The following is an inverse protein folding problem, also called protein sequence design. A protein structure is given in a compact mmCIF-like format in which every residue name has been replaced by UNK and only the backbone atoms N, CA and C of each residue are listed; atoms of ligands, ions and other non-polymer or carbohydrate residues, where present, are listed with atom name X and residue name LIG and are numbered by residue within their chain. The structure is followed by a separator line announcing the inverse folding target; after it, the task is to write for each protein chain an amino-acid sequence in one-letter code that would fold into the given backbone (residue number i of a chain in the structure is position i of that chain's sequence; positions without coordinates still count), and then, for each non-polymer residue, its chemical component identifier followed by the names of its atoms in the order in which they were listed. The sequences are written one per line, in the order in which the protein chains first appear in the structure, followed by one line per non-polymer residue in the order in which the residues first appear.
data_IF_683954684330
#
_entry.id   IF_683954684330
#
_cell.length_a   1.000
_cell.length_b   1.000
_cell.length_c   1.000
_cell.angle_alpha   90.00
_cell.angle_beta   90.00
_cell.angle_gamma   90.00
#
_symmetry.space_group_name_H-M   'P 1'
#
loop_
_entity.id
_entity.type
_entity.pdbx_description
1 polymer ?
#
# COMPACT_ATOMS: atom_id res chain seq x y z
N UNK A 1 15.03 -84.91 -2.75
CA UNK A 1 14.19 -83.92 -1.74
C UNK A 1 15.48 -82.58 -1.67
N UNK A 2 15.17 -81.67 -2.17
CA UNK A 2 16.22 -80.43 -2.21
C UNK A 2 15.44 -79.62 -0.80
N UNK A 3 16.24 -79.53 0.57
CA UNK A 3 15.80 -78.47 0.76
C UNK A 3 15.93 -77.19 0.67
N UNK A 4 15.23 -75.99 0.40
CA UNK A 4 15.34 -74.53 0.09
C UNK A 4 15.70 -73.89 1.25
N UNK A 5 17.16 -73.36 1.53
CA UNK A 5 17.48 -72.78 2.78
C UNK A 5 16.65 -70.80 2.62
N UNK A 6 15.82 -70.52 3.43
CA UNK A 6 15.22 -69.03 3.20
C UNK A 6 16.23 -68.19 3.90
N UNK A 7 16.74 -67.35 3.36
CA UNK A 7 17.74 -66.16 3.89
C UNK A 7 16.78 -64.94 4.15
N UNK A 8 16.43 -64.85 5.41
CA UNK A 8 15.49 -63.47 6.12
C UNK A 8 16.65 -62.21 5.49
N UNK A 9 16.42 -61.31 4.93
CA UNK A 9 16.86 -59.94 4.67
C UNK A 9 15.94 -58.89 5.99
N UNK A 10 16.88 -58.44 6.68
CA UNK A 10 16.45 -57.66 7.33
C UNK A 10 16.53 -56.48 6.92
N UNK A 11 15.01 -55.42 6.69
CA UNK A 11 15.15 -54.06 6.06
C UNK A 11 15.24 -53.20 7.16
N UNK A 12 15.91 -52.41 7.33
CA UNK A 12 16.62 -51.94 8.08
C UNK A 12 16.21 -50.46 7.40
N UNK A 13 14.65 -49.72 7.97
CA UNK A 13 14.21 -48.67 8.22
C UNK A 13 15.09 -47.57 8.62
N UNK A 14 15.63 -46.29 7.59
CA UNK A 14 15.99 -45.05 7.91
C UNK A 14 15.20 -44.04 8.12
N UNK A 15 14.84 -43.90 9.40
CA UNK A 15 14.23 -42.89 10.24
C UNK A 15 15.09 -41.78 9.71
N UNK A 16 14.02 -41.39 8.46
CA UNK A 16 14.52 -39.75 8.38
C UNK A 16 14.03 -39.12 9.43
N UNK A 17 14.89 -38.13 9.87
CA UNK A 17 14.39 -37.08 10.46
C UNK A 17 13.80 -35.99 10.01
N UNK A 18 12.54 -35.96 9.83
CA UNK A 18 11.97 -34.24 9.47
C UNK A 18 12.06 -32.94 9.94
N UNK A 19 13.36 -32.53 9.60
CA UNK A 19 13.59 -31.19 10.11
C UNK A 19 12.41 -30.64 10.23
N UNK A 20 12.13 -30.06 11.41
CA UNK A 20 10.87 -29.16 11.58
C UNK A 20 11.33 -27.89 10.60
N UNK A 21 9.68 -27.27 10.33
CA UNK A 21 10.40 -26.24 9.33
C UNK A 21 10.37 -25.34 10.48
N UNK A 22 11.61 -24.08 9.80
CA UNK A 22 12.18 -23.27 10.33
C UNK A 22 11.54 -22.18 10.74
N UNK A 23 10.85 -21.92 12.20
CA UNK A 23 10.09 -20.91 12.31
C UNK A 23 10.93 -19.48 12.02
N UNK A 24 9.94 -18.81 10.85
CA UNK A 24 10.28 -17.87 10.37
C UNK A 24 10.32 -16.87 11.51
N UNK A 25 11.35 -15.97 11.44
CA UNK A 25 11.86 -14.92 12.74
C UNK A 25 10.73 -14.22 12.46
N UNK A 26 10.33 -14.15 13.59
CA UNK A 26 9.05 -12.82 13.59
C UNK A 26 9.38 -11.50 13.71
N UNK A 27 9.08 -10.68 13.06
CA UNK A 27 10.02 -9.08 13.24
C UNK A 27 8.94 -8.37 14.24
N UNK A 28 10.00 -8.00 14.99
CA UNK A 28 9.37 -7.06 16.51
C UNK A 28 8.41 -6.07 16.11
N UNK A 29 7.02 -6.35 16.62
CA UNK A 29 6.10 -5.68 16.23
C UNK A 29 6.20 -4.08 16.29
N UNK A 30 5.81 -3.85 15.92
CA UNK A 30 5.04 -2.33 15.79
C UNK A 30 4.76 -1.44 17.07
N UNK A 31 5.84 -0.22 17.33
CA UNK A 31 4.83 0.83 18.15
C UNK A 31 5.19 2.14 17.55
N UNK A 32 4.27 3.15 17.98
CA UNK A 32 3.99 4.39 17.82
C UNK A 32 5.59 5.06 17.73
N UNK A 33 6.51 4.64 18.98
CA UNK A 33 7.41 5.43 19.19
C UNK A 33 8.40 4.44 18.43
N UNK A 34 8.55 3.77 17.34
CA UNK A 34 9.05 2.92 16.32
C UNK A 34 9.67 4.22 15.20
N UNK A 35 11.14 4.16 15.72
CA UNK A 35 11.91 5.08 14.82
C UNK A 35 12.91 4.48 13.67
N UNK A 36 13.23 4.37 12.75
CA UNK A 36 14.18 3.93 11.87
C UNK A 36 15.12 5.13 11.48
N UNK A 37 17.00 4.63 12.22
CA UNK A 37 17.70 5.51 11.63
C UNK A 37 17.47 6.37 10.27
N UNK A 38 18.02 7.35 10.32
CA UNK A 38 17.85 8.62 8.68
C UNK A 38 19.12 8.82 8.93
N UNK A 39 20.17 8.55 9.51
CA UNK A 39 21.64 9.00 9.73
C UNK A 39 22.48 8.45 8.64
N UNK A 40 22.32 6.77 8.60
CA UNK A 40 23.20 6.34 7.63
C UNK A 40 22.67 4.67 7.13
N UNK A 41 22.92 4.36 6.22
CA UNK A 41 22.56 3.07 5.46
C UNK A 41 23.16 1.58 6.30
N UNK A 42 24.09 1.68 6.92
CA UNK A 42 24.68 1.29 8.07
C UNK A 42 23.45 0.90 9.13
N UNK A 43 23.21 1.67 9.49
CA UNK A 43 22.40 2.15 10.66
C UNK A 43 21.32 1.71 10.74
N UNK A 44 20.84 2.15 9.20
CA UNK A 44 19.28 1.60 8.92
C UNK A 44 19.09 -0.10 8.78
N UNK A 45 20.25 -0.33 8.27
CA UNK A 45 20.35 -1.96 7.78
C UNK A 45 20.34 -2.66 8.54
N UNK A 46 21.30 -2.69 10.06
CA UNK A 46 21.80 -3.08 11.63
C UNK A 46 20.64 -3.11 11.90
N UNK A 47 19.53 -1.65 12.24
CA UNK A 47 18.48 -1.75 13.11
C UNK A 47 17.26 -2.73 12.55
N UNK A 48 16.90 -2.93 10.77
CA UNK A 48 15.99 -3.90 10.79
C UNK A 48 16.60 -5.17 10.63
N UNK A 49 17.66 -5.84 10.11
CA UNK A 49 18.24 -6.91 10.83
C UNK A 49 17.76 -6.85 12.16
N UNK A 50 18.15 -5.80 13.42
CA UNK A 50 17.68 -6.59 14.88
C UNK A 50 16.48 -6.76 14.77
N UNK A 51 15.12 -6.32 13.69
CA UNK A 51 14.33 -6.73 14.29
C UNK A 51 13.99 -7.51 13.07
N UNK A 52 14.17 -8.66 12.54
CA UNK A 52 14.07 -9.76 11.51
C UNK A 52 14.20 -9.48 10.14
N UNK A 53 14.37 -8.04 9.80
CA UNK A 53 13.75 -7.72 8.35
C UNK A 53 14.97 -8.39 7.51
N UNK A 54 14.96 -8.90 6.61
CA UNK A 54 15.63 -9.01 5.22
C UNK A 54 16.89 -8.16 4.93
N UNK A 55 17.96 -8.45 5.10
CA UNK A 55 18.93 -6.89 4.85
C UNK A 55 19.33 -6.88 3.35
N UNK A 56 19.29 -7.54 2.30
CA UNK A 56 19.10 -7.45 1.37
C UNK A 56 17.65 -6.20 0.62
N UNK A 57 16.31 -6.44 0.97
CA UNK A 57 15.37 -5.87 1.25
C UNK A 57 16.00 -4.45 1.79
N UNK A 58 16.38 -4.23 2.77
CA UNK A 58 16.92 -3.00 3.79
C UNK A 58 17.64 -2.30 2.78
N UNK A 59 18.62 -3.03 2.51
CA UNK A 59 19.79 -2.12 1.54
C UNK A 59 19.12 -1.00 0.45
N UNK A 60 17.67 -2.42 -0.11
CA UNK A 60 17.15 -1.71 -1.72
C UNK A 60 15.84 -0.04 -1.23
N UNK A 61 15.75 -0.91 0.16
CA UNK A 61 15.09 0.45 0.80
C UNK A 61 15.44 1.84 1.10
N UNK A 62 17.02 1.72 1.53
CA UNK A 62 17.70 2.89 1.63
C UNK A 62 17.92 3.62 0.40
N UNK A 63 18.78 2.60 -0.47
CA UNK A 63 18.78 3.59 -1.57
C UNK A 63 17.81 4.16 -2.28
N UNK A 64 16.48 3.65 -2.47
CA UNK A 64 15.54 4.43 -2.93
C UNK A 64 15.23 5.51 -2.04
N UNK A 65 14.82 5.10 -0.70
CA UNK A 65 14.71 6.57 0.38
C UNK A 65 15.49 7.83 -0.05
N UNK A 66 16.91 7.25 0.11
CA UNK A 66 17.85 8.46 -0.35
C UNK A 66 17.75 9.30 -1.72
N UNK A 67 16.67 8.08 -2.59
CA UNK A 67 16.86 8.72 -4.37
C UNK A 67 15.43 9.62 -4.24
N UNK A 68 14.68 9.14 -2.85
CA UNK A 68 13.25 10.21 -2.81
C UNK A 68 13.36 11.61 -2.48
N UNK A 69 14.27 11.68 -1.35
CA UNK A 69 14.58 12.63 -0.76
C UNK A 69 15.32 13.93 -1.83
N UNK A 70 16.42 12.86 -2.51
CA UNK A 70 17.53 13.82 -3.71
C UNK A 70 16.59 14.59 -4.51
N UNK A 71 15.29 13.89 -5.21
CA UNK A 71 14.20 14.29 -6.30
C UNK A 71 12.85 14.92 -5.70
N UNK A 72 13.24 15.46 -4.41
CA UNK A 72 11.88 15.70 -3.66
C UNK A 72 10.76 14.91 -3.87
N UNK A 73 10.87 13.94 -3.95
CA UNK A 73 9.34 13.50 -3.74
C UNK A 73 8.65 12.88 -2.28
N UNK A 74 9.48 13.05 -1.21
CA UNK A 74 9.57 13.10 -0.11
C UNK A 74 10.04 13.93 0.87
N UNK A 75 9.47 14.72 1.39
CA UNK A 75 10.39 16.07 2.77
C UNK A 75 9.69 15.99 3.41
N UNK A 76 8.55 15.34 4.50
CA UNK A 76 7.99 15.28 5.67
C UNK A 76 8.71 13.86 6.30
N UNK A 77 8.78 14.32 7.95
CA UNK A 77 9.69 13.40 9.14
C UNK A 77 8.96 12.28 8.48
N UNK A 78 7.18 12.04 8.78
CA UNK A 78 6.48 11.38 8.71
C UNK A 78 5.84 10.71 7.82
N UNK A 79 6.37 10.95 6.53
CA UNK A 79 6.51 10.43 5.50
C UNK A 79 7.81 9.24 5.12
N UNK A 80 8.92 9.91 5.46
CA UNK A 80 9.93 9.68 5.70
C UNK A 80 10.22 8.05 6.35
N UNK A 81 9.54 8.42 7.82
CA UNK A 81 9.20 7.54 8.23
C UNK A 81 8.54 5.83 8.06
N UNK A 82 7.09 6.65 7.63
CA UNK A 82 6.23 5.42 7.02
C UNK A 82 6.97 4.89 5.98
N UNK A 83 7.61 5.42 4.66
CA UNK A 83 8.80 4.78 3.67
C UNK A 83 9.03 3.63 4.44
N UNK A 84 10.37 4.04 5.30
CA UNK A 84 11.30 3.27 5.86
C UNK A 84 10.32 1.61 6.52
N UNK A 85 9.26 2.37 7.09
CA UNK A 85 8.64 0.97 7.91
C UNK A 85 7.88 0.28 7.26
N UNK A 86 7.42 0.60 5.67
CA UNK A 86 6.94 -0.20 5.03
C UNK A 86 7.87 -1.40 3.92
N UNK A 87 7.34 -2.65 4.06
CA UNK A 87 8.33 -3.47 3.38
C UNK A 87 7.43 -3.91 2.39
N UNK A 88 7.45 -2.98 1.16
CA UNK A 88 7.27 -3.19 -0.49
C UNK A 88 7.51 -3.90 -0.86
N UNK A 89 8.41 -4.75 -1.04
CA UNK A 89 8.86 -5.73 -1.59
C UNK A 89 7.41 -7.28 -1.14
N UNK A 90 7.13 -7.12 0.09
CA UNK A 90 5.83 -8.03 0.56
C UNK A 90 4.92 -7.52 -0.20
N UNK A 91 4.71 -6.20 -0.21
CA UNK A 91 3.23 -6.04 -1.43
C UNK A 91 3.25 -6.12 -2.78
N UNK A 92 4.63 -6.36 -3.56
CA UNK A 92 5.10 -6.14 -4.69
C UNK A 92 5.13 -8.03 -4.92
N UNK A 93 5.18 -9.03 -3.92
CA UNK A 93 5.41 -10.42 -4.46
C UNK A 93 4.45 -11.12 -4.46
N UNK A 94 4.28 -10.76 -5.80
CA UNK A 94 3.10 -11.60 -6.80
C UNK A 94 3.93 -12.95 -7.31
N UNK A 95 4.65 -12.98 -7.92
CA UNK A 95 5.90 -13.48 -7.79
C UNK A 95 7.71 -13.44 -7.32
N UNK A 96 8.64 -14.05 -6.72
CA UNK A 96 9.98 -13.37 -6.57
C UNK A 96 10.42 -12.95 -7.31
N UNK A 97 10.48 -12.61 -8.40
CA UNK A 97 10.88 -11.73 -9.68
C UNK A 97 10.24 -10.60 -9.39
N UNK A 98 8.85 -10.22 -9.10
CA UNK A 98 8.72 -8.75 -9.32
C UNK A 98 9.18 -8.29 -7.35
N UNK A 99 8.90 -9.26 -6.57
CA UNK A 99 9.59 -8.73 -5.35
C UNK A 99 10.61 -8.57 -5.15
N UNK A 100 11.76 -8.51 -5.93
CA UNK A 100 12.94 -8.01 -5.81
C UNK A 100 13.24 -6.36 -6.72
N UNK A 101 11.80 -6.42 -7.13
CA UNK A 101 11.36 -4.83 -8.26
C UNK A 101 10.70 -4.14 -7.31
N UNK A 102 10.57 -4.47 -6.00
CA UNK A 102 9.71 -3.45 -5.23
C UNK A 102 10.18 -2.30 -4.90
N UNK A 103 11.42 -1.93 -5.08
CA UNK A 103 12.09 -0.55 -4.54
C UNK A 103 12.01 0.03 -5.82
N UNK A 104 11.99 -0.56 -7.13
CA UNK A 104 12.27 0.10 -8.64
C UNK A 104 11.70 1.76 -9.07
N UNK A 105 12.32 2.37 -9.48
CA UNK A 105 11.49 3.49 -10.06
C UNK A 105 10.63 3.01 -11.34
N UNK A 106 9.43 1.99 -10.91
CA UNK A 106 8.58 1.80 -12.28
C UNK A 106 6.74 0.87 -11.36
N UNK A 107 6.43 1.15 -12.02
CA UNK A 107 5.30 0.32 -11.98
C UNK A 107 5.39 -0.81 -11.91
N UNK A 108 4.66 -1.66 -11.31
CA UNK A 108 4.86 -3.14 -11.35
C UNK A 108 3.68 -3.73 -11.49
N UNK A 109 2.84 -4.60 -12.10
CA UNK A 109 2.16 -5.40 -12.94
C UNK A 109 1.76 -6.50 -11.58
N UNK A 110 0.71 -5.91 -11.45
CA UNK A 110 0.33 -7.21 -9.80
C UNK A 110 -1.14 -7.82 -9.87
N UNK A 111 -1.32 -8.26 -11.11
CA UNK A 111 -2.33 -8.65 -11.84
C UNK A 111 -3.38 -8.19 -12.15
N UNK A 112 -4.19 -8.92 -12.39
CA UNK A 112 -5.81 -7.90 -13.03
C UNK A 112 -5.96 -6.94 -14.12
N UNK A 113 -4.84 -6.66 -14.19
CA UNK A 113 -4.65 -5.60 -14.99
C UNK A 113 -4.50 -4.29 -14.46
N UNK A 114 -4.24 -3.99 -13.31
CA UNK A 114 -3.56 -2.99 -12.39
C UNK A 114 -2.18 -3.15 -12.25
N UNK A 115 -2.06 -2.25 -11.48
CA UNK A 115 -0.32 -2.02 -11.05
C UNK A 115 0.03 -1.47 -9.83
N UNK A 116 1.06 -1.81 -9.09
CA UNK A 116 1.47 -1.07 -7.81
C UNK A 116 2.21 0.13 -8.49
N UNK A 117 1.72 1.20 -8.47
CA UNK A 117 2.76 2.89 -8.40
C UNK A 117 4.16 2.63 -7.66
N UNK A 118 5.09 3.16 -8.88
CA UNK A 118 6.32 3.61 -8.25
C UNK A 118 6.24 4.53 -6.67
N UNK A 119 7.57 4.02 -6.49
CA UNK A 119 8.01 4.44 -5.26
C UNK A 119 8.13 6.19 -5.11
N UNK A 120 8.00 6.52 -5.95
CA UNK A 120 8.05 8.04 -6.40
C UNK A 120 6.90 9.03 -5.69
N UNK A 121 5.36 7.95 -7.02
CA UNK A 121 4.02 8.64 -6.84
C UNK A 121 3.63 8.20 -5.84
N UNK A 122 4.27 7.42 -5.35
CA UNK A 122 3.20 7.03 -3.73
C UNK A 122 3.88 7.80 -2.23
N UNK A 123 5.02 8.18 -2.49
CA UNK A 123 5.83 8.78 -1.47
C UNK A 123 5.35 10.13 -1.73
N UNK A 124 4.90 10.90 -3.04
CA UNK A 124 4.75 12.36 -3.03
C UNK A 124 3.46 12.69 -2.73
N UNK A 125 2.45 11.89 -3.53
CA UNK A 125 0.72 11.91 -2.87
C UNK A 125 0.84 11.43 -1.11
N UNK A 126 1.85 10.88 -0.80
CA UNK A 126 1.36 10.69 0.73
C UNK A 126 2.31 11.68 1.60
N UNK A 127 3.43 12.28 1.14
CA UNK A 127 3.73 14.11 1.62
C UNK A 127 3.24 14.73 1.53
N UNK A 128 2.25 15.13 0.62
CA UNK A 128 1.00 15.85 0.29
C UNK A 128 0.30 16.05 0.76
N UNK A 129 -0.90 15.13 0.95
CA UNK A 129 -1.62 14.65 2.08
C UNK A 129 -1.56 14.88 3.37
N UNK A 130 -0.21 14.61 4.00
CA UNK A 130 0.29 14.55 4.73
C UNK A 130 -0.72 14.83 6.61
N UNK A 131 -1.19 13.21 6.23
CA UNK A 131 -1.77 13.08 7.77
C UNK A 131 -0.90 12.82 8.39
N UNK A 132 -1.82 13.12 9.43
CA UNK A 132 -1.33 13.33 11.66
C UNK A 132 -1.78 12.17 11.94
N UNK A 133 -1.56 12.20 12.81
CA UNK A 133 -2.09 10.87 13.99
C UNK A 133 -3.38 11.07 14.70
N UNK A 134 -4.69 10.30 14.33
CA UNK A 134 -5.83 10.39 14.85
C UNK A 134 -6.50 10.57 13.87
N UNK A 135 -6.17 11.39 12.39
CA UNK A 135 -7.07 11.43 11.58
C UNK A 135 -7.52 10.01 10.84
N UNK A 136 -8.44 10.72 10.23
CA UNK A 136 -9.38 9.36 9.64
C UNK A 136 -9.54 9.77 7.84
N UNK A 137 -8.83 8.59 7.44
CA UNK A 137 -7.94 8.75 6.11
C UNK A 137 -8.51 7.72 5.23
N UNK A 138 -9.21 7.97 4.29
CA UNK A 138 -9.85 7.55 2.96
C UNK A 138 -8.68 6.91 2.09
N UNK A 139 -8.33 5.70 1.12
CA UNK A 139 -8.22 5.62 -0.16
C UNK A 139 -8.84 4.53 -0.97
N UNK A 140 -8.99 5.21 -2.27
CA UNK A 140 -9.69 4.35 -3.23
C UNK A 140 -9.06 4.14 -4.46
N UNK A 141 -8.97 2.31 -4.32
CA UNK A 141 -7.79 1.92 -4.96
C UNK A 141 -7.02 1.02 -4.21
N UNK A 142 -7.49 0.48 -3.75
CA UNK A 142 -6.16 -0.65 -2.58
C UNK A 142 -5.10 -1.14 -3.38
N UNK A 143 -5.49 -1.87 -4.47
CA UNK A 143 -4.44 -2.65 -4.61
C UNK A 143 -3.46 -3.59 -4.65
N UNK A 144 -2.29 -3.36 -4.39
CA UNK A 144 -1.45 -4.02 -3.86
C UNK A 144 -1.62 -3.96 -2.17
N UNK A 145 -1.89 -2.86 -2.06
CA UNK A 145 -2.42 -2.42 -0.15
C UNK A 145 -0.63 -1.68 0.21
N UNK A 146 -0.08 -1.33 -0.95
CA UNK A 146 1.17 -0.63 0.00
C UNK A 146 0.76 1.16 0.12
N UNK A 147 -0.17 1.47 -0.29
CA UNK A 147 -0.55 2.87 0.13
C UNK A 147 -0.81 2.81 1.26
N UNK A 148 -2.13 2.18 1.41
CA UNK A 148 -2.60 1.83 3.05
C UNK A 148 -1.57 1.81 4.18
N UNK A 149 -0.38 0.52 3.54
CA UNK A 149 0.62 0.72 4.77
C UNK A 149 0.96 1.61 5.01
N UNK A 150 1.31 2.59 4.30
CA UNK A 150 1.94 4.13 4.89
C UNK A 150 1.04 4.66 5.27
N UNK A 151 -0.34 4.63 4.85
CA UNK A 151 -1.15 5.83 5.84
C UNK A 151 -1.02 4.87 6.97
N UNK A 152 -1.39 3.17 7.53
CA UNK A 152 -1.06 2.52 8.74
C UNK A 152 0.04 3.17 9.55
N UNK A 153 1.22 3.37 9.07
CA UNK A 153 2.22 4.16 9.84
C UNK A 153 2.11 5.63 10.02
N UNK A 154 1.09 6.31 9.98
CA UNK A 154 0.75 7.62 9.79
C UNK A 154 -0.24 7.60 11.00
N UNK A 155 -1.34 6.57 10.77
CA UNK A 155 -2.64 6.96 11.71
C UNK A 155 -3.43 5.70 11.73
N UNK A 156 -4.34 5.39 12.91
CA UNK A 156 -4.92 4.32 13.12
C UNK A 156 -6.22 4.08 12.95
N UNK A 157 -6.69 5.22 11.86
CA UNK A 157 -7.58 4.84 11.19
C UNK A 157 -7.36 5.26 9.66
N UNK A 158 -7.39 4.35 9.50
CA UNK A 158 -6.79 3.84 7.80
C UNK A 158 -7.94 3.20 6.85
N UNK A 159 -8.84 3.58 6.03
CA UNK A 159 -10.15 2.57 5.42
C UNK A 159 -9.70 2.93 4.19
N UNK A 160 -9.85 1.51 3.20
CA UNK A 160 -9.59 1.29 1.72
C UNK A 160 -10.45 0.66 1.45
N UNK A 161 -10.70 1.12 0.20
CA UNK A 161 -11.67 0.31 -0.85
C UNK A 161 -10.89 -0.28 -2.05
N UNK A 162 -11.78 -1.25 -2.42
CA UNK A 162 -11.21 -2.00 -3.95
C UNK A 162 -12.18 -2.60 -4.92
N UNK A 163 -12.62 -2.23 -5.83
CA UNK A 163 -13.59 -2.55 -6.64
C UNK A 163 -13.45 -4.03 -7.27
N UNK A 164 -12.35 -4.44 -7.07
CA UNK A 164 -11.81 -5.69 -7.83
C UNK A 164 -12.23 -6.63 -6.57
N UNK A 165 -13.19 -7.41 -6.48
CA UNK A 165 -13.26 -8.13 -5.18
C UNK A 165 -12.20 -9.69 -4.89
N UNK A 166 -11.55 -10.20 -5.98
CA UNK A 166 -10.86 -10.70 -5.76
C UNK A 166 -9.13 -10.86 -5.17
N UNK A 167 -8.92 -9.47 -5.78
CA UNK A 167 -7.67 -8.40 -5.28
C UNK A 167 -7.79 -7.92 -3.99
N UNK A 168 -9.00 -7.70 -4.05
CA UNK A 168 -9.56 -6.82 -2.11
C UNK A 168 -9.37 -8.41 -1.30
N UNK A 169 -10.03 -9.74 -1.48
CA UNK A 169 -9.46 -10.30 -0.77
C UNK A 169 -7.47 -10.70 -0.40
N UNK A 170 -7.06 -11.19 -1.60
CA UNK A 170 -5.69 -11.06 -2.01
C UNK A 170 -5.05 -10.34 -1.45
N UNK A 171 -5.38 -9.15 -1.42
CA UNK A 171 -4.78 -8.09 -0.39
C UNK A 171 -4.80 -7.95 1.23
N UNK A 172 -6.26 -8.23 1.63
CA UNK A 172 -7.09 -8.48 2.82
C UNK A 172 -5.40 -9.61 3.76
N UNK A 173 -5.36 -10.76 3.05
CA UNK A 173 -5.28 -11.63 3.56
C UNK A 173 -3.13 -11.95 3.66
N UNK A 174 -3.14 -10.83 2.39
CA UNK A 174 -1.53 -10.08 2.72
C UNK A 174 -1.64 -9.56 3.86
N UNK A 175 -2.27 -8.73 4.27
CA UNK A 175 -1.85 -7.51 5.95
C UNK A 175 -2.11 -8.88 7.27
N UNK A 176 -2.93 -10.00 6.59
CA UNK A 176 -2.89 -10.85 7.44
C UNK A 176 -1.81 -11.25 8.24
N UNK A 177 -0.84 -11.72 6.79
CA UNK A 177 -0.10 -12.45 6.79
C UNK A 177 0.99 -11.71 7.63
N UNK A 178 0.90 -10.43 7.25
CA UNK A 178 2.01 -9.32 7.62
C UNK A 178 1.94 -9.03 8.91
N UNK A 179 0.93 -9.05 9.64
CA UNK A 179 0.26 -9.04 10.92
C UNK A 179 0.80 -10.05 11.64
N UNK A 180 0.80 -11.31 11.23
CA UNK A 180 1.09 -12.09 11.87
C UNK A 180 3.31 -12.49 11.61
N UNK A 181 3.25 -11.57 10.80
CA UNK A 181 4.32 -11.29 10.81
C UNK A 181 5.40 -10.80 11.56
N UNK A 182 4.84 -9.66 12.46
CA UNK A 182 4.73 -8.78 13.23
C UNK A 182 4.65 -7.21 13.04
N UNK A 183 4.27 -7.06 11.84
CA UNK A 183 3.37 -5.84 10.97
C UNK A 183 2.28 -5.34 11.46
N UNK A 184 2.19 -4.94 13.22
CA UNK A 184 1.21 -4.92 13.47
C UNK A 184 0.20 -3.92 13.36
N UNK A 185 0.59 -2.71 13.32
CA UNK A 185 -0.21 -1.43 12.73
C UNK A 185 -1.20 -1.57 11.30
N UNK A 186 -1.23 -3.02 10.51
CA UNK A 186 -1.97 -3.24 9.52
C UNK A 186 -2.97 -3.60 9.64
N UNK A 187 -3.24 -3.97 11.47
CA UNK A 187 -4.68 -4.35 12.05
C UNK A 187 -5.43 -3.01 11.75
N UNK A 188 -4.54 -1.78 11.75
CA UNK A 188 -5.53 -0.76 11.78
C UNK A 188 -6.43 0.07 10.54
N UNK A 189 -6.21 -0.97 9.04
CA UNK A 189 -6.36 -1.17 7.58
C UNK A 189 -7.79 -1.63 8.35
N UNK A 190 -8.93 -1.53 7.60
CA UNK A 190 -10.51 -1.37 7.36
C UNK A 190 -10.28 -1.32 5.89
N UNK A 191 -10.89 -2.68 5.51
CA UNK A 191 -11.12 -2.43 4.05
C UNK A 191 -12.38 -3.04 3.38
N UNK A 192 -12.68 -2.80 2.01
CA UNK A 192 -14.05 -2.82 1.64
C UNK A 192 -14.17 -3.41 0.49
N UNK A 193 -14.84 -4.44 -0.08
CA UNK A 193 -14.79 -4.37 -1.84
C UNK A 193 -15.95 -3.86 -2.12
N UNK A 194 -15.75 -2.67 -2.78
CA UNK A 194 -17.01 -2.23 -3.10
C UNK A 194 -16.38 -1.20 -4.89
N UNK A 195 -17.50 -0.42 -5.27
CA UNK A 195 -17.37 1.13 -5.78
C UNK A 195 -16.89 1.85 -5.23
N UNK A 196 -15.52 2.73 -5.55
CA UNK A 196 -14.86 3.74 -4.75
C UNK A 196 -15.62 4.75 -5.54
N UNK A 197 -16.05 5.01 -6.27
CA UNK A 197 -16.39 6.42 -6.40
C UNK A 197 -17.89 6.86 -5.71
N UNK A 198 -18.47 6.17 -4.74
CA UNK A 198 -19.41 6.87 -3.78
C UNK A 198 -18.67 6.53 -2.45
N UNK A 199 -17.25 6.15 -2.20
CA UNK A 199 -16.77 6.43 -1.30
C UNK A 199 -17.13 5.65 -0.02
N UNK A 200 -17.24 5.68 1.30
CA UNK A 200 -17.37 4.47 2.36
C UNK A 200 -18.25 5.46 3.16
N UNK A 201 -19.71 5.62 3.11
CA UNK A 201 -20.65 6.54 3.62
C UNK A 201 -20.60 6.02 5.18
N UNK A 202 -20.87 5.03 5.62
CA UNK A 202 -20.99 4.46 6.77
C UNK A 202 -19.86 4.90 7.72
N UNK A 203 -18.38 4.89 7.14
CA UNK A 203 -17.56 5.85 7.98
C UNK A 203 -17.28 6.96 8.01
N UNK A 204 -17.39 8.26 6.76
CA UNK A 204 -17.77 9.39 6.67
C UNK A 204 -18.25 10.16 8.09
N UNK A 205 -17.37 11.07 8.45
CA UNK A 205 -16.58 12.04 7.75
C UNK A 205 -15.13 11.65 7.60
N UNK A 206 -14.56 11.92 7.01
CA UNK A 206 -13.08 11.74 6.70
C UNK A 206 -12.55 13.32 6.46
N UNK A 207 -10.63 12.92 7.30
CA UNK A 207 -10.36 14.41 7.23
C UNK A 207 -9.00 14.12 6.14
N UNK A 208 -8.86 13.47 5.49
CA UNK A 208 -8.07 13.14 4.44
C UNK A 208 -8.62 11.90 3.14
N UNK A 209 -8.66 12.09 1.82
CA UNK A 209 -8.78 11.10 0.80
C UNK A 209 -7.93 11.03 0.09
N UNK A 210 -7.25 9.88 -0.41
CA UNK A 210 -6.22 9.56 -1.62
C UNK A 210 -7.28 8.65 -2.36
N UNK A 211 -7.05 9.02 -3.61
CA UNK A 211 -7.51 8.19 -5.05
C UNK A 211 -6.19 8.05 -5.72
N UNK A 212 -5.56 6.68 -6.00
CA UNK A 212 -4.41 5.69 -6.28
C UNK A 212 -5.18 5.77 -7.61
N UNK A 213 -6.12 5.94 -8.79
CA UNK A 213 -6.55 5.81 -10.20
C UNK A 213 -7.25 6.56 -10.68
N UNK A 214 -6.91 6.91 -11.62
CA UNK A 214 -7.69 7.72 -12.70
C UNK A 214 -8.65 8.14 -13.27
N UNK A 215 -9.07 9.34 -12.84
CA UNK A 215 -10.41 9.64 -13.18
C UNK A 215 -11.24 10.67 -13.78
N UNK A 216 -11.94 11.12 -14.61
CA UNK A 216 -12.15 12.66 -15.46
C UNK A 216 -12.37 13.41 -14.57
N UNK A 217 -13.06 13.36 -13.38
CA UNK A 217 -12.97 14.53 -12.12
C UNK A 217 -13.40 14.05 -11.40
N UNK A 218 -13.46 15.17 -10.30
CA UNK A 218 -13.30 14.69 -8.71
C UNK A 218 -14.74 13.77 -8.39
N UNK A 219 -15.02 13.07 -7.61
CA UNK A 219 -16.38 12.61 -7.52
C UNK A 219 -17.09 13.25 -6.63
N UNK A 220 -18.58 13.47 -6.59
CA UNK A 220 -18.96 14.40 -5.59
C UNK A 220 -19.19 13.15 -4.42
N UNK A 221 -19.52 12.37 -4.45
CA UNK A 221 -19.88 11.52 -3.12
C UNK A 221 -18.64 11.96 -1.94
N UNK A 222 -17.26 11.60 -2.53
CA UNK A 222 -16.00 11.87 -2.22
C UNK A 222 -15.84 13.12 -1.17
N UNK A 223 -16.11 14.34 -2.23
CA UNK A 223 -15.77 15.86 -1.80
C UNK A 223 -17.18 15.78 -0.80
N UNK A 224 -18.49 14.63 -0.44
CA UNK A 224 -19.53 14.97 0.32
C UNK A 224 -18.82 14.41 1.71
N UNK A 225 -17.92 13.15 1.64
CA UNK A 225 -17.50 12.77 2.67
C UNK A 225 -16.50 13.26 3.29
N UNK A 226 -15.67 14.16 2.09
CA UNK A 226 -14.51 15.33 2.79
C UNK A 226 -14.85 16.30 3.92
N UNK A 227 -14.46 15.85 5.31
CA UNK A 227 -14.25 17.52 6.39
C UNK A 227 -14.46 18.31 5.83
N UNK A 228 -14.82 19.41 5.86
CA UNK A 228 -14.24 21.12 6.00
C UNK A 228 -12.95 21.16 6.21
N UNK A 229 -12.18 21.81 5.56
CA UNK A 229 -10.65 21.98 5.69
C UNK A 229 -9.99 20.74 5.27
N UNK A 230 -10.57 19.57 4.73
CA UNK A 230 -9.95 18.05 4.86
C UNK A 230 -9.60 18.37 3.56
N UNK A 231 -8.47 17.68 3.34
CA UNK A 231 -7.35 17.09 1.72
C UNK A 231 -7.63 16.22 0.89
N UNK A 232 -7.79 16.20 -0.27
CA UNK A 232 -7.64 14.98 -0.95
C UNK A 232 -6.82 14.95 -2.33
N UNK A 233 -6.28 14.24 -2.26
CA UNK A 233 -5.39 13.96 -3.41
C UNK A 233 -5.68 12.97 -4.02
N UNK A 234 -5.97 13.74 -5.88
CA UNK A 234 -6.31 12.47 -6.86
C UNK A 234 -6.01 12.65 -8.35
N UNK A 235 -5.42 11.70 -9.41
CA UNK A 235 -5.62 11.87 -10.35
C UNK A 235 -6.41 12.04 -11.12
N UNK A 236 -6.47 13.68 -11.72
CA UNK A 236 -7.42 13.61 -12.89
C UNK A 236 -7.36 13.98 -14.13
N UNK A 237 -8.15 13.91 -15.10
CA UNK A 237 -8.16 13.80 -16.62
C UNK A 237 -8.02 12.58 -17.76
N UNK A 238 -7.88 13.54 -18.92
CA UNK A 238 -8.40 11.98 -19.59
C UNK A 238 -7.22 10.46 -19.59
N UNK A 239 -7.51 9.42 -19.89
CA UNK A 239 -6.59 8.11 -19.44
C UNK A 239 -5.32 8.74 -20.43
N UNK A 240 -4.17 8.15 -19.76
CA UNK A 240 -3.19 8.33 -19.63
C UNK A 240 -2.84 9.63 -19.71
N UNK A 241 -3.44 10.60 -19.44
CA UNK A 241 -3.00 12.00 -19.05
C UNK A 241 -3.42 12.71 -18.23
N UNK A 242 -3.43 12.12 -16.79
CA UNK A 242 -4.04 12.33 -15.71
C UNK A 242 -2.98 13.59 -14.68
N UNK A 243 -3.24 14.54 -14.12
CA UNK A 243 -2.60 15.22 -13.19
C UNK A 243 -3.27 15.29 -12.02
N UNK A 244 -2.06 15.21 -10.91
CA UNK A 244 -2.48 14.45 -9.53
C UNK A 244 -2.58 15.86 -8.97
N UNK A 245 -3.81 16.51 -8.43
CA UNK A 245 -3.93 17.34 -7.70
C UNK A 245 -4.44 17.14 -6.27
N UNK A 246 -3.68 18.38 -5.59
CA UNK A 246 -4.36 18.13 -4.17
C UNK A 246 -5.93 19.12 -4.08
N UNK A 247 -6.90 18.77 -3.82
CA UNK A 247 -8.06 19.28 -3.62
C UNK A 247 -8.14 19.63 -1.95
N UNK A 248 -8.59 20.84 -1.35
CA UNK A 248 -8.65 21.24 -0.15
C UNK A 248 -10.51 22.16 -0.23
N UNK A 249 -10.93 21.18 0.93
CA UNK A 249 -12.67 21.11 0.89
C UNK A 249 -13.01 22.57 1.42
N UNK A 250 -13.78 23.47 0.90
CA UNK A 250 -14.16 24.50 2.47
C UNK A 250 -15.76 24.41 2.32
N UNK A 251 -16.19 24.53 3.56
CA UNK A 251 -18.09 24.37 3.50
C UNK A 251 -18.20 25.46 4.46
N UNK A 252 -19.01 26.25 3.77
CA UNK A 252 -19.52 27.35 4.00
C UNK A 252 -20.76 27.40 5.14
N UNK A 253 -20.71 28.46 6.04
CA UNK A 253 -21.99 28.14 6.81
C UNK A 253 -23.55 27.94 6.88
N UNK A 254 -23.85 28.14 5.37
CA UNK A 254 -24.79 28.05 4.05
C UNK A 254 -24.95 26.79 3.72
N UNK A 255 -23.80 26.06 4.23
CA UNK A 255 -23.44 24.86 3.40
C UNK A 255 -23.03 24.50 2.12
N UNK A 256 -22.90 25.86 1.55
CA UNK A 256 -22.06 25.63 0.18
C UNK A 256 -20.45 24.89 0.11
N UNK A 257 -20.34 24.28 -0.64
CA UNK A 257 -18.84 23.34 -0.86
C UNK A 257 -18.48 24.39 -2.26
N UNK A 258 -16.92 24.49 -1.47
CA UNK A 258 -15.95 25.30 -2.08
C UNK A 258 -14.92 24.61 -2.24
N UNK A 259 -13.75 24.23 -3.31
CA UNK A 259 -12.94 23.55 -3.36
C UNK A 259 -11.62 24.29 -3.90
N UNK A 260 -10.33 24.39 -3.40
CA UNK A 260 -9.38 24.99 -4.01
C UNK A 260 -8.51 23.89 -4.46
N UNK A 261 -7.43 24.13 -5.72
CA UNK A 261 -6.98 22.70 -6.39
C UNK A 261 -5.63 22.83 -6.92
N UNK A 262 -4.60 22.41 -6.38
CA UNK A 262 -2.71 22.74 -6.59
C UNK A 262 -2.49 21.45 -7.26
N UNK A 263 -1.90 21.07 -8.77
CA UNK A 263 -0.83 20.49 -9.34
C UNK A 263 0.41 20.20 -8.53
N UNK A 264 -0.21 19.03 -8.26
CA UNK A 264 1.30 18.82 -7.61
C UNK A 264 2.97 18.23 -8.14
N UNK A 265 2.04 18.49 -9.27
CA UNK A 265 3.57 17.91 -10.19
C UNK A 265 4.00 18.87 -10.99
N UNK A 266 3.74 20.61 -10.83
CA UNK A 266 3.55 21.55 -12.10
C UNK A 266 3.17 21.33 -13.19
N UNK A 267 2.03 20.54 -13.37
CA UNK A 267 1.67 19.98 -14.74
C UNK A 267 1.55 19.56 -15.30
N UNK A 268 2.86 18.38 -14.90
CA UNK A 268 3.34 17.36 -15.33
C UNK A 268 2.25 15.50 -15.61
N UNK A 269 1.87 15.26 -16.80
CA UNK A 269 1.53 14.65 -16.63
C UNK A 269 1.58 13.05 -15.56
N UNK A 270 0.96 12.23 -14.90
CA UNK A 270 1.15 11.14 -14.34
C UNK A 270 -0.19 10.53 -14.50
N UNK A 271 0.25 8.87 -15.78
CA UNK A 271 -0.67 8.16 -15.91
C UNK A 271 -0.66 7.01 -15.04
N UNK A 272 -2.05 7.54 -14.51
CA UNK A 272 -2.72 5.93 -13.41
C UNK A 272 -3.47 4.98 -14.18
N UNK A 273 -3.98 3.71 -13.63
CA UNK A 273 -4.74 2.80 -14.11
C UNK A 273 -6.11 3.87 -13.37
N UNK A 274 -6.95 3.17 -14.92
CA UNK A 274 -8.52 4.23 -14.98
C UNK A 274 -9.30 3.54 -14.01
N UNK A 275 -9.92 4.81 -12.82
CA UNK A 275 -10.76 4.49 -12.24
C UNK A 275 -11.87 3.67 -12.89
N UNK A 276 -12.70 2.84 -12.00
CA UNK A 276 -13.55 1.51 -13.23
C UNK A 276 -15.08 1.74 -12.03
N UNK A 277 -15.92 1.23 -12.31
CA UNK A 277 -17.41 1.39 -11.63
C UNK A 277 -17.75 -0.16 -11.89
N UNK A 278 -18.78 -0.43 -10.71
CA UNK A 278 -20.00 -1.49 -11.00
C UNK A 278 -20.41 -1.25 -12.22
N UNK A 279 -21.26 -2.39 -13.24
CA UNK A 279 -22.06 -1.72 -13.64
C UNK A 279 -22.72 -3.72 -13.54
N UNK A 280 -23.79 -3.57 -12.68
CA UNK A 280 -23.93 -4.87 -12.03
C UNK A 280 -22.78 -5.68 -11.53
N UNK A 281 -22.89 -6.76 -11.84
CA UNK A 281 -21.56 -7.75 -11.44
C UNK A 281 -20.58 -6.88 -12.73
N UNK A 282 -20.55 -6.38 -13.56
CA UNK A 282 -19.37 -5.77 -14.68
C UNK A 282 -18.59 -5.17 -14.11
N UNK A 283 -17.20 -4.85 -13.83
CA UNK A 283 -16.27 -3.82 -13.93
C UNK A 283 -16.34 -2.91 -15.52
N UNK A 284 -16.78 -1.90 -15.76
CA UNK A 284 -16.34 -0.97 -16.36
C UNK A 284 -15.97 0.19 -16.40
N UNK A 285 -14.90 1.07 -17.60
CA UNK A 285 -14.52 1.93 -17.28
C UNK A 285 -15.76 3.11 -16.97
N UNK A 286 -14.75 4.71 -16.16
CA UNK A 286 -16.00 5.50 -15.78
C UNK A 286 -16.01 6.62 -16.96
N UNK A 287 -15.32 6.79 -17.28
CA UNK A 287 -14.85 7.76 -18.96
C UNK A 287 -16.05 8.53 -19.16
N UNK A 288 -17.62 8.16 -19.01
CA UNK A 288 -18.83 8.85 -19.66
C UNK A 288 -19.52 8.52 -18.12
N UNK A 289 -19.20 8.84 -17.37
CA UNK A 289 -19.83 9.03 -16.26
C UNK A 289 -20.33 10.67 -15.65
#
# INVERSE_FOLDING_TARGET
MKRRTFVSGSVALAAGTLAAPAIAATIKPYSWDLNPPMDSRENFIAWGKARGENPVFLGQRWDRFQALIRNKDIWGQATMRAFLLTPREEFAAISPAIAKRGYEHAFLDIGYGVTMSGPHVQGRMTNVIDVKRGEKVLEIGTGSGVQSAYIANLTENAYTIEIIAPLAQRTRGLYDKLIDKGYTEYKHIKTKAADGFYGWEEAAPFDKIIVTCGIDHVPPPLLQQLKSGGLMVIPVGPPGAQRVLKVTKTQGADGSITTSREDIYGGKIVPFVPFTKLDGEKIVGTHNR
#
